data_IF_301576679606
#
_entry.id   IF_301576679606
#
_cell.length_a   1.000
_cell.length_b   1.000
_cell.length_c   1.000
_cell.angle_alpha   90.00
_cell.angle_beta   90.00
_cell.angle_gamma   90.00
#
_symmetry.space_group_name_H-M   'P 1'
#
loop_
_entity.id
_entity.type
_entity.pdbx_description
1 polymer ?
#
# COMPACT_ATOMS: atom_id res chain seq x y z
N UNK A 1 -23.97 -0.62 -26.69
CA UNK A 1 -25.41 -0.61 -26.51
C UNK A 1 -25.67 0.21 -25.32
N UNK A 2 -26.69 1.64 -25.96
CA UNK A 2 -27.45 2.10 -25.11
C UNK A 2 -28.45 1.19 -23.69
N UNK A 3 -28.37 1.55 -22.62
CA UNK A 3 -29.27 1.05 -21.84
C UNK A 3 -30.18 1.52 -21.92
N UNK A 4 -31.72 1.12 -22.22
CA UNK A 4 -32.57 1.99 -22.50
C UNK A 4 -34.21 2.57 -21.76
N UNK A 5 -33.22 1.89 -20.16
CA UNK A 5 -34.23 2.22 -18.75
C UNK A 5 -33.23 2.73 -17.59
N UNK A 6 -32.33 3.57 -18.27
CA UNK A 6 -31.10 3.84 -16.69
C UNK A 6 -31.79 5.08 -16.32
N UNK A 7 -32.68 5.13 -15.10
CA UNK A 7 -33.04 6.38 -14.40
C UNK A 7 -32.15 7.03 -13.38
N UNK A 8 -31.16 6.52 -13.52
CA UNK A 8 -30.36 7.38 -12.41
C UNK A 8 -29.22 6.63 -12.61
N UNK A 9 -27.21 8.11 -12.86
CA UNK A 9 -25.87 7.37 -13.01
C UNK A 9 -25.81 8.18 -11.69
N UNK A 10 -24.57 7.26 -11.10
CA UNK A 10 -23.83 7.74 -10.33
C UNK A 10 -22.09 7.58 -10.79
N UNK A 11 -21.25 8.58 -10.52
CA UNK A 11 -20.41 8.61 -10.65
C UNK A 11 -19.77 8.77 -9.52
N UNK A 12 -18.73 7.65 -9.08
CA UNK A 12 -17.78 7.87 -8.15
C UNK A 12 -16.16 8.04 -8.10
N UNK A 13 -15.61 8.61 -7.63
CA UNK A 13 -14.45 9.07 -7.70
C UNK A 13 -13.92 9.66 -6.56
N UNK A 14 -12.40 9.50 -6.79
CA UNK A 14 -11.53 9.37 -5.20
C UNK A 14 -10.84 10.68 -5.38
N UNK A 15 -10.99 11.16 -6.73
CA UNK A 15 -10.02 12.05 -7.14
C UNK A 15 -10.90 12.85 -8.00
N UNK A 16 -10.95 14.77 -7.66
CA UNK A 16 -11.94 15.75 -8.67
C UNK A 16 -11.11 15.27 -10.21
N UNK A 17 -12.01 14.43 -11.04
CA UNK A 17 -11.88 14.82 -12.08
C UNK A 17 -12.52 15.65 -12.87
N UNK A 18 -11.72 16.42 -13.70
CA UNK A 18 -12.36 17.54 -14.38
C UNK A 18 -12.82 17.37 -15.79
N UNK A 19 -12.68 15.82 -16.12
CA UNK A 19 -13.82 15.57 -17.44
C UNK A 19 -14.18 14.91 -17.26
N UNK A 20 -16.16 14.80 -16.98
CA UNK A 20 -17.48 14.28 -16.65
C UNK A 20 -17.46 13.69 -18.53
N UNK A 21 -17.22 11.97 -18.50
CA UNK A 21 -17.40 11.39 -19.41
C UNK A 21 -19.04 11.86 -20.52
N UNK A 22 -18.94 12.34 -21.74
CA UNK A 22 -19.89 12.82 -22.51
C UNK A 22 -21.20 11.56 -21.98
N UNK A 23 -20.96 10.57 -21.93
CA UNK A 23 -22.26 9.14 -21.71
C UNK A 23 -22.74 9.68 -20.50
N UNK A 24 -22.13 10.10 -19.66
CA UNK A 24 -22.69 10.33 -18.45
C UNK A 24 -22.95 12.29 -18.20
N UNK A 25 -23.01 13.15 -19.06
CA UNK A 25 -23.42 14.62 -18.91
C UNK A 25 -24.99 14.63 -19.35
N UNK A 26 -25.46 14.76 -17.97
CA UNK A 26 -27.24 14.86 -17.53
C UNK A 26 -27.44 16.56 -17.83
N UNK A 27 -28.67 16.92 -17.96
CA UNK A 27 -28.97 18.35 -17.80
C UNK A 27 -29.08 18.90 -16.59
N UNK A 28 -28.90 18.01 -15.04
CA UNK A 28 -29.17 18.36 -13.96
C UNK A 28 -28.28 17.61 -13.40
N UNK A 29 -26.83 17.16 -12.96
CA UNK A 29 -25.56 16.92 -11.90
C UNK A 29 -26.08 17.25 -10.54
N UNK A 30 -26.01 16.72 -9.56
CA UNK A 30 -25.79 16.68 -8.40
C UNK A 30 -24.34 16.31 -8.31
N UNK A 31 -23.49 17.30 -7.30
CA UNK A 31 -22.44 16.87 -6.97
C UNK A 31 -22.49 16.23 -5.31
N UNK A 32 -21.95 15.62 -4.56
CA UNK A 32 -22.05 15.11 -3.55
C UNK A 32 -20.46 15.76 -3.35
N UNK A 33 -19.82 16.67 -2.12
CA UNK A 33 -18.46 16.55 -1.60
C UNK A 33 -18.08 15.88 -0.60
N UNK A 34 -17.13 15.03 -0.38
CA UNK A 34 -16.81 14.42 0.94
C UNK A 34 -15.38 15.38 0.97
N UNK A 35 -15.02 16.52 0.76
CA UNK A 35 -13.75 17.08 1.09
C UNK A 35 -13.15 17.22 2.20
N UNK A 36 -14.79 17.62 3.54
CA UNK A 36 -14.25 17.26 4.60
C UNK A 36 -13.90 16.07 5.61
N UNK A 37 -14.35 14.49 4.73
CA UNK A 37 -13.68 13.72 5.59
C UNK A 37 -12.76 13.35 5.17
N UNK A 38 -12.19 13.85 3.52
CA UNK A 38 -10.74 13.13 3.05
C UNK A 38 -9.97 14.32 4.04
N UNK A 39 -10.25 15.17 4.84
CA UNK A 39 -9.07 16.31 5.41
C UNK A 39 -9.51 15.07 6.63
N UNK A 40 -9.86 14.95 7.33
CA UNK A 40 -9.79 14.06 8.27
C UNK A 40 -8.96 12.69 8.73
N UNK A 41 -9.32 12.41 7.52
CA UNK A 41 -8.43 11.26 6.84
C UNK A 41 -7.15 11.51 6.90
N UNK A 42 -6.53 12.31 6.14
CA UNK A 42 -5.27 13.03 6.36
C UNK A 42 -4.87 13.17 7.33
N UNK A 43 -5.30 14.10 8.40
CA UNK A 43 -4.69 14.15 9.64
C UNK A 43 -4.84 13.02 10.25
N UNK A 44 -5.38 11.62 9.79
CA UNK A 44 -4.73 10.42 10.36
C UNK A 44 -3.90 9.25 10.34
N UNK A 45 -3.33 10.28 9.14
CA UNK A 45 -2.27 9.44 8.81
C UNK A 45 -0.56 10.60 8.80
N UNK A 46 0.38 9.95 9.73
CA UNK A 46 1.48 10.13 10.15
C UNK A 46 2.67 9.99 8.54
N UNK A 47 3.09 10.98 8.38
CA UNK A 47 4.34 10.63 7.22
C UNK A 47 5.67 10.85 7.64
N UNK A 48 6.18 9.77 6.66
CA UNK A 48 7.90 9.56 7.38
C UNK A 48 8.66 9.73 6.24
N UNK A 49 10.03 10.68 6.49
CA UNK A 49 11.10 10.39 5.30
C UNK A 49 12.15 9.43 6.16
N UNK A 50 12.28 8.19 4.93
CA UNK A 50 13.64 7.27 5.49
C UNK A 50 14.59 7.33 4.70
N UNK A 51 16.40 8.15 5.05
CA UNK A 51 16.72 8.31 4.42
C UNK A 51 17.95 6.90 4.04
N UNK A 52 17.77 6.78 2.84
CA UNK A 52 18.88 5.33 2.28
C UNK A 52 20.47 5.68 1.93
N UNK A 53 21.44 5.17 2.36
CA UNK A 53 22.74 5.25 2.35
C UNK A 53 23.00 4.95 0.60
N UNK A 54 22.43 4.05 -0.01
CA UNK A 54 22.29 3.95 -1.33
C UNK A 54 21.34 3.84 -1.93
N UNK A 55 21.55 3.98 -3.34
CA UNK A 55 20.34 4.34 -4.49
C UNK A 55 20.12 2.64 -4.58
N UNK A 56 20.25 1.89 -4.07
CA UNK A 56 19.34 0.45 -4.10
C UNK A 56 19.15 0.34 -2.67
N UNK A 57 17.48 0.64 -2.63
CA UNK A 57 17.38 1.12 -1.10
C UNK A 57 16.76 0.04 -0.43
N UNK A 58 16.95 -1.17 -0.94
CA UNK A 58 16.79 -2.47 0.18
C UNK A 58 16.73 -2.96 1.64
N UNK A 59 18.09 -2.56 1.22
CA UNK A 59 18.75 -2.65 2.98
C UNK A 59 17.89 -1.53 4.16
N UNK A 60 17.46 0.14 3.49
CA UNK A 60 17.14 0.39 4.23
C UNK A 60 15.38 0.05 4.49
N UNK A 61 14.99 -0.61 3.13
CA UNK A 61 13.81 -1.03 3.63
C UNK A 61 13.54 -2.74 4.26
N UNK A 62 14.53 -3.70 4.54
CA UNK A 62 14.56 -4.08 5.44
C UNK A 62 14.57 -3.60 6.68
N UNK A 63 15.72 -2.98 7.16
CA UNK A 63 15.41 -2.50 7.78
C UNK A 63 14.31 -1.33 8.96
N UNK A 64 13.84 -0.81 8.05
CA UNK A 64 12.02 -0.47 7.98
C UNK A 64 11.22 -1.23 8.87
N UNK A 65 11.11 -2.29 7.50
CA UNK A 65 10.15 -3.32 8.09
C UNK A 65 10.56 -4.22 9.46
N UNK A 66 11.85 -4.18 9.98
CA UNK A 66 12.33 -4.97 10.90
C UNK A 66 11.77 -4.37 11.91
N UNK A 67 11.84 -2.85 11.95
CA UNK A 67 11.18 -1.96 13.25
C UNK A 67 9.36 -2.06 12.98
N UNK A 68 8.76 -2.46 12.04
CA UNK A 68 7.33 -2.11 12.21
C UNK A 68 6.94 -3.63 12.70
N UNK A 69 7.83 -4.64 13.31
CA UNK A 69 7.58 -5.85 14.17
C UNK A 69 6.11 -6.36 13.83
N UNK A 70 6.22 -6.83 12.12
CA UNK A 70 5.05 -7.64 11.67
C UNK A 70 4.26 -7.27 11.76
N UNK A 71 3.83 -5.78 12.01
CA UNK A 71 2.31 -5.14 11.40
C UNK A 71 2.42 -5.46 9.64
N UNK A 72 1.26 -5.06 9.74
CA UNK A 72 0.45 -5.27 8.02
C UNK A 72 0.93 -3.86 7.43
N UNK A 73 1.76 -4.34 5.82
CA UNK A 73 2.71 -3.24 5.36
C UNK A 73 2.29 -3.54 3.90
N UNK A 74 2.35 -2.28 3.15
CA UNK A 74 1.89 -2.36 1.78
C UNK A 74 3.31 -1.59 0.90
N UNK A 75 4.39 -2.38 -0.06
CA UNK A 75 5.02 -1.62 -0.28
C UNK A 75 4.88 -1.15 -1.83
N UNK A 76 5.00 -0.11 -2.58
CA UNK A 76 4.80 0.51 -3.51
C UNK A 76 6.10 0.33 -4.37
N UNK A 77 6.25 -0.10 -5.79
CA UNK A 77 7.41 -0.09 -6.73
C UNK A 77 6.49 0.30 -7.65
N UNK A 78 7.53 1.04 -8.51
CA UNK A 78 6.78 1.68 -9.85
C UNK A 78 6.76 0.50 -11.04
N UNK A 79 7.61 -0.71 -10.86
CA UNK A 79 8.00 -1.45 -12.06
C UNK A 79 7.89 -3.04 -11.50
N UNK A 80 7.62 -4.33 -12.47
CA UNK A 80 7.62 -5.67 -12.04
C UNK A 80 8.54 -6.32 -11.68
N UNK A 81 9.86 -6.15 -12.25
CA UNK A 81 10.80 -6.63 -12.11
C UNK A 81 11.68 -5.61 -11.10
N UNK A 82 11.40 -4.46 -10.37
CA UNK A 82 11.76 -4.44 -9.68
C UNK A 82 10.47 -5.04 -7.46
N UNK A 83 9.67 -5.23 -8.31
CA UNK A 83 8.40 -6.18 -7.34
C UNK A 83 9.39 -7.67 -6.85
N UNK A 84 9.85 -8.16 -8.36
CA UNK A 84 9.72 -9.67 -8.23
C UNK A 84 10.94 -9.49 -7.39
N UNK A 85 12.04 -8.54 -7.65
CA UNK A 85 13.63 -8.38 -6.80
C UNK A 85 13.43 -8.05 -5.23
N UNK A 86 12.99 -7.16 -5.07
CA UNK A 86 12.83 -6.62 -3.57
C UNK A 86 11.90 -7.74 -2.83
N UNK A 87 10.44 -8.53 -3.30
CA UNK A 87 10.08 -10.09 -2.84
C UNK A 87 11.39 -10.53 -2.70
N UNK A 88 12.09 -11.20 -3.64
CA UNK A 88 12.79 -12.17 -3.63
C UNK A 88 13.98 -11.99 -2.14
N UNK A 89 14.49 -10.81 -2.07
CA UNK A 89 15.14 -10.11 -1.09
C UNK A 89 14.80 -10.01 0.08
N UNK A 90 13.31 -9.85 0.28
CA UNK A 90 12.86 -9.79 1.46
C UNK A 90 12.53 -11.32 2.05
N UNK A 91 12.10 -12.12 1.14
CA UNK A 91 11.60 -13.99 1.39
C UNK A 91 13.41 -13.93 1.56
N UNK A 92 14.35 -13.64 1.15
CA UNK A 92 15.87 -14.68 1.76
C UNK A 92 16.48 -13.82 3.25
N UNK A 93 15.84 -12.77 3.64
CA UNK A 93 16.06 -11.96 4.30
C UNK A 93 14.72 -12.46 5.88
N UNK A 94 13.96 -13.63 5.57
CA UNK A 94 12.58 -14.29 5.87
C UNK A 94 11.47 -13.40 6.35
N UNK A 95 11.32 -12.80 5.88
CA UNK A 95 10.40 -11.77 5.84
C UNK A 95 8.94 -12.80 5.16
N UNK A 96 7.40 -13.32 5.30
CA UNK A 96 6.33 -13.70 4.72
C UNK A 96 6.01 -12.90 3.97
N UNK A 97 6.31 -12.77 2.41
CA UNK A 97 5.91 -11.49 1.54
C UNK A 97 4.45 -12.28 0.61
N UNK A 98 3.98 -11.25 0.21
CA UNK A 98 3.07 -11.51 -0.79
C UNK A 98 3.78 -10.67 -2.16
N UNK A 99 3.46 -10.67 -3.18
CA UNK A 99 3.94 -10.28 -4.29
C UNK A 99 2.45 -10.54 -5.75
N UNK A 100 2.31 -8.74 -6.03
CA UNK A 100 1.20 -8.43 -6.69
C UNK A 100 1.61 -7.41 -7.84
N UNK A 101 1.67 -7.60 -9.19
CA UNK A 101 1.90 -7.10 -10.13
C UNK A 101 0.69 -7.16 -11.71
N UNK A 102 0.75 -6.20 -12.45
CA UNK A 102 -0.05 -6.80 -13.70
C UNK A 102 0.39 -8.24 -14.98
N UNK A 103 1.89 -8.76 -14.31
CA UNK A 103 2.52 -9.44 -15.24
C UNK A 103 1.95 -10.63 -13.94
N UNK A 104 1.04 -11.56 -13.09
CA UNK A 104 1.08 -12.24 -12.67
C UNK A 104 -0.74 -13.02 -13.26
N UNK A 105 -0.85 -13.77 -13.59
CA UNK A 105 -2.29 -14.30 -14.20
C UNK A 105 -3.08 -14.05 -12.88
N UNK A 106 -4.38 -14.39 -13.14
CA UNK A 106 -5.54 -13.57 -12.53
C UNK A 106 -5.44 -14.58 -11.07
N UNK A 107 -4.70 -16.10 -11.30
CA UNK A 107 -5.19 -17.08 -10.09
C UNK A 107 -4.19 -16.85 -9.20
N UNK A 108 -3.16 -16.04 -9.88
CA UNK A 108 -1.71 -16.16 -8.31
C UNK A 108 -2.10 -14.29 -7.89
N UNK A 109 -2.78 -13.72 -8.84
CA UNK A 109 -2.96 -12.85 -7.85
C UNK A 109 -4.25 -12.57 -7.24
N UNK A 110 -4.92 -13.25 -6.93
CA UNK A 110 -6.45 -13.36 -6.23
C UNK A 110 -5.35 -14.00 -4.80
N UNK A 111 -4.52 -15.02 -4.93
CA UNK A 111 -4.07 -15.34 -4.27
C UNK A 111 -3.01 -15.27 -3.29
N UNK A 112 -2.35 -14.32 -3.93
CA UNK A 112 -1.68 -13.33 -3.27
C UNK A 112 -2.03 -12.35 -2.47
N UNK A 113 -3.53 -11.96 -2.76
CA UNK A 113 -4.14 -10.73 -2.04
C UNK A 113 -5.09 -11.57 -0.93
N UNK A 114 -5.72 -12.96 -1.01
CA UNK A 114 -6.16 -13.77 0.06
C UNK A 114 -4.76 -14.01 1.08
N UNK A 115 -3.88 -14.13 0.80
CA UNK A 115 -2.80 -14.59 1.56
C UNK A 115 -2.33 -13.21 2.81
N UNK A 116 -2.33 -11.75 1.66
CA UNK A 116 -2.10 -10.48 2.71
C UNK A 116 -3.39 -10.43 3.61
N UNK A 117 -4.72 -10.65 3.03
CA UNK A 117 -6.13 -9.83 3.33
C UNK A 117 -6.36 -10.57 4.94
N UNK A 118 -5.68 -12.34 4.63
CA UNK A 118 -6.22 -13.88 5.78
C UNK A 118 -5.10 -13.32 6.76
N UNK A 119 -3.89 -12.14 6.41
CA UNK A 119 -2.88 -12.44 7.32
C UNK A 119 -1.91 -13.85 7.28
N UNK A 120 -1.68 -14.65 6.27
CA UNK A 120 -0.57 -15.10 6.38
C UNK A 120 0.27 -14.74 5.81
N UNK A 121 0.42 -13.69 5.04
CA UNK A 121 1.76 -12.34 4.37
C UNK A 121 1.35 -11.40 5.36
N UNK A 122 2.08 -10.74 6.15
CA UNK A 122 2.09 -9.30 6.56
C UNK A 122 2.87 -8.42 5.51
N UNK A 123 3.67 -8.64 4.75
CA UNK A 123 4.23 -7.56 4.13
C UNK A 123 3.11 -8.00 2.65
N UNK A 124 3.07 -7.16 1.34
CA UNK A 124 2.43 -6.86 0.30
C UNK A 124 3.49 -6.13 -0.58
N UNK A 125 4.31 -7.05 -1.63
CA UNK A 125 5.44 -6.29 -2.50
C UNK A 125 4.40 -5.86 -3.66
N UNK A 126 3.89 -4.83 -4.24
CA UNK A 126 3.13 -4.69 -5.42
C UNK A 126 3.75 -3.21 -6.26
N UNK A 127 2.90 -3.41 -7.48
CA UNK A 127 2.75 -2.01 -8.07
C UNK A 127 1.95 -1.06 -7.61
N UNK A 128 1.07 -0.05 -8.37
CA UNK A 128 0.18 0.63 -8.39
C UNK A 128 -1.27 0.02 -8.92
N UNK A 129 -1.08 -1.28 -9.41
CA UNK A 129 -2.54 -1.81 -9.66
C UNK A 129 -2.81 -2.41 -8.14
N UNK A 130 -2.17 -2.43 -7.31
CA UNK A 130 -3.03 -2.92 -6.06
C UNK A 130 -3.64 -1.91 -5.61
N UNK A 131 -3.31 -0.42 -6.18
CA UNK A 131 -3.71 0.62 -5.30
C UNK A 131 -5.31 0.90 -5.49
N UNK A 132 -5.47 0.14 -6.99
CA UNK A 132 -6.80 0.76 -7.41
C UNK A 132 -7.79 -0.37 -7.50
N UNK A 133 -8.96 -0.32 -6.98
CA UNK A 133 -10.18 -0.95 -7.27
C UNK A 133 -10.13 -2.66 -6.16
N UNK A 134 -9.03 -2.49 -5.67
CA UNK A 134 -8.91 -3.91 -4.51
C UNK A 134 -8.99 -3.71 -3.59
N UNK A 135 -10.01 -4.46 -2.77
CA UNK A 135 -10.50 -4.79 -1.50
C UNK A 135 -9.46 -5.20 -0.22
N UNK A 136 -8.21 -4.35 -0.18
CA UNK A 136 -7.16 -4.81 0.69
C UNK A 136 -7.61 -3.57 1.92
N UNK A 137 -8.07 -4.15 2.71
CA UNK A 137 -8.29 -3.97 4.25
C UNK A 137 -7.26 -3.28 4.59
N UNK A 138 -7.30 -2.36 5.74
CA UNK A 138 -6.93 -1.50 6.34
C UNK A 138 -5.49 -1.32 6.99
N UNK A 139 -4.24 -1.40 6.14
CA UNK A 139 -3.29 -1.64 6.53
C UNK A 139 -2.49 -0.52 7.72
N UNK A 140 -1.44 -0.88 8.25
CA UNK A 140 -0.81 0.03 9.35
C UNK A 140 -0.37 0.64 8.79
N UNK A 141 0.88 0.29 7.82
CA UNK A 141 2.06 1.47 6.85
C UNK A 141 1.98 0.67 5.31
N UNK A 142 2.16 2.25 5.02
CA UNK A 142 2.32 2.09 3.46
C UNK A 142 4.08 2.47 3.10
N UNK A 143 4.16 2.14 2.54
CA UNK A 143 6.29 2.25 1.71
C UNK A 143 5.95 2.54 0.48
N UNK A 144 6.47 3.70 0.21
CA UNK A 144 6.87 4.35 -1.27
C UNK A 144 8.34 4.26 -1.17
N UNK A 145 8.84 2.56 -1.70
CA UNK A 145 9.96 2.62 -2.14
C UNK A 145 10.62 3.45 -3.40
N UNK A 146 9.76 2.86 -4.68
CA UNK A 146 9.45 4.51 -5.82
C UNK A 146 8.76 5.06 -5.52
N UNK A 147 9.46 6.46 -5.23
CA UNK A 147 8.14 7.85 -5.38
C UNK A 147 6.83 7.50 -6.24
N UNK A 148 5.73 7.90 -5.56
CA UNK A 148 4.64 7.58 -6.68
C UNK A 148 5.04 8.68 -7.76
N UNK A 149 4.52 8.40 -9.32
CA UNK A 149 4.92 9.39 -10.61
C UNK A 149 3.77 10.60 -10.70
N UNK A 150 2.36 10.47 -9.85
CA UNK A 150 1.27 11.29 -9.30
C UNK A 150 0.93 11.58 -8.67
N UNK A 151 0.15 13.03 -8.28
CA UNK A 151 -0.67 12.97 -7.04
C UNK A 151 -2.04 12.22 -7.05
N UNK A 152 -2.40 11.56 -7.78
CA UNK A 152 -3.62 10.44 -7.95
C UNK A 152 -2.99 9.19 -7.54
N UNK A 153 -1.71 8.92 -8.02
CA UNK A 153 -1.19 7.50 -7.62
C UNK A 153 -0.52 7.49 -5.75
N UNK A 154 -0.49 8.76 -5.53
CA UNK A 154 -0.07 9.31 -3.56
C UNK A 154 -0.97 8.86 -3.37
N UNK A 155 -2.47 9.56 -3.42
CA UNK A 155 -3.84 9.65 -2.82
C UNK A 155 -4.02 8.15 -2.91
N UNK A 156 -4.33 6.96 -3.95
CA UNK A 156 -4.55 6.19 -4.05
C UNK A 156 -3.58 4.77 -3.18
N UNK A 157 -2.66 5.20 -3.01
CA UNK A 157 -1.33 4.45 -2.30
C UNK A 157 -1.59 4.52 -0.55
N UNK A 158 -1.47 5.38 -0.39
CA UNK A 158 -1.66 6.30 0.91
C UNK A 158 -3.38 6.25 1.23
N UNK A 159 -4.35 5.83 0.90
CA UNK A 159 -5.33 5.55 0.70
C UNK A 159 -5.83 3.90 1.30
N UNK A 160 -4.64 3.47 1.45
CA UNK A 160 -4.76 1.90 1.28
C UNK A 160 -4.75 1.61 3.26
N UNK A 161 -4.25 2.80 4.05
CA UNK A 161 -4.39 3.26 5.62
C UNK A 161 -5.04 3.99 6.02
N UNK A 162 -5.37 4.01 7.34
CA UNK A 162 -5.98 4.98 7.88
C UNK A 162 -7.69 4.78 8.04
N UNK A 163 -7.94 3.71 7.50
CA UNK A 163 -9.08 3.71 7.00
C UNK A 163 -10.40 3.85 8.40
N UNK A 164 -11.47 4.00 8.01
CA UNK A 164 -12.80 4.19 9.47
C UNK A 164 -12.09 5.08 10.66
N UNK A 165 -12.11 4.92 11.36
CA UNK A 165 -11.28 5.55 12.35
C UNK A 165 -10.28 5.27 12.59
N UNK A 166 -9.49 4.53 12.26
CA UNK A 166 -7.90 4.23 12.29
C UNK A 166 -6.68 5.25 12.46
N UNK A 167 -5.66 5.05 12.54
CA UNK A 167 -4.00 6.16 12.56
C UNK A 167 -3.72 4.48 11.34
N UNK A 168 -2.72 5.66 10.50
CA UNK A 168 -1.63 4.98 9.96
C UNK A 168 -0.58 5.73 9.30
N UNK A 169 0.19 4.64 8.85
CA UNK A 169 1.60 5.83 8.23
C UNK A 169 2.04 5.59 6.86
N UNK A 170 2.40 6.38 6.42
CA UNK A 170 3.36 6.41 5.27
C UNK A 170 5.12 6.61 5.46
N UNK A 171 5.36 6.19 4.60
CA UNK A 171 7.16 6.35 4.82
C UNK A 171 7.21 6.47 2.98
N UNK A 172 8.61 7.28 2.64
CA UNK A 172 8.92 7.66 1.87
C UNK A 172 10.69 7.43 1.62
N UNK A 173 10.66 6.27 1.59
CA UNK A 173 12.47 5.34 1.25
C UNK A 173 13.22 6.48 0.02
N UNK A 174 14.06 7.31 0.87
CA UNK A 174 14.61 8.37 -0.41
C UNK A 174 16.05 8.31 -0.35
N UNK A 175 16.86 7.75 -1.63
CA UNK A 175 18.01 7.68 -1.71
C UNK A 175 18.55 9.34 -1.95
N UNK A 176 19.45 9.59 -2.50
CA UNK A 176 20.82 10.96 -2.15
C UNK A 176 20.00 11.99 -3.08
N UNK A 177 19.45 11.15 -3.95
CA UNK A 177 19.05 12.05 -5.07
C UNK A 177 18.13 12.17 -5.78
N UNK A 178 17.10 11.50 -4.32
CA UNK A 178 15.20 11.59 -4.48
C UNK A 178 15.04 12.67 -3.71
N UNK A 179 14.06 13.50 -3.68
CA UNK A 179 13.34 14.27 -2.51
C UNK A 179 11.79 13.63 -2.77
N UNK A 180 11.31 14.33 -1.97
CA UNK A 180 9.25 14.43 -1.47
C UNK A 180 8.58 15.48 -2.80
N UNK A 181 8.19 14.52 -3.04
CA UNK A 181 7.58 15.18 -4.50
C UNK A 181 6.60 16.68 -3.73
N UNK A 182 6.41 17.53 -4.33
CA UNK A 182 5.90 18.43 -4.04
C UNK A 182 4.33 18.54 -3.67
N UNK A 183 3.76 17.62 -4.21
CA UNK A 183 2.32 17.41 -4.26
C UNK A 183 2.16 16.49 -2.91
N UNK A 184 2.70 16.74 -2.18
CA UNK A 184 2.99 15.92 -1.06
C UNK A 184 2.34 17.11 0.27
N UNK A 185 1.03 17.35 0.51
CA UNK A 185 0.74 18.44 1.01
C UNK A 185 0.54 18.05 2.76
N UNK A 186 1.15 17.37 3.15
CA UNK A 186 1.49 16.97 4.79
C UNK A 186 2.85 17.03 5.18
N UNK A 187 2.51 17.19 6.35
CA UNK A 187 3.90 17.34 7.00
C UNK A 187 4.47 15.79 7.05
N UNK A 188 5.96 16.18 6.74
CA UNK A 188 7.18 14.56 6.67
C UNK A 188 7.94 14.80 7.81
N UNK A 189 7.67 14.22 8.89
CA UNK A 189 8.39 13.78 9.42
C UNK A 189 10.10 13.15 8.98
N UNK A 190 11.49 12.99 9.64
CA UNK A 190 12.39 12.10 9.54
C UNK A 190 11.93 11.13 10.56
N UNK A 191 12.41 9.77 10.01
CA UNK A 191 12.48 8.52 10.63
C UNK A 191 13.98 7.69 10.52
N UNK A 192 14.40 7.77 11.62
CA UNK A 192 15.80 7.23 11.81
C UNK A 192 15.58 5.67 11.65
N UNK A 193 16.29 4.77 11.03
CA UNK A 193 16.67 3.70 10.64
C UNK A 193 17.51 3.26 11.93
N UNK A 194 17.11 2.15 13.08
CA UNK A 194 17.96 1.67 13.64
C UNK A 194 18.82 0.05 13.23
N UNK A 195 19.42 -0.13 13.82
CA UNK A 195 20.07 -1.27 13.82
C UNK A 195 18.91 -2.70 13.36
N UNK A 196 18.65 -3.56 12.40
CA UNK A 196 18.28 -4.47 12.51
C UNK A 196 18.79 -5.84 12.74
N UNK A 197 18.10 -5.91 14.10
CA UNK A 197 18.65 -7.19 14.94
C UNK A 197 17.31 -8.35 15.54
N UNK A 198 17.80 -9.95 15.02
CA UNK A 198 16.90 -10.64 15.24
C UNK A 198 16.19 -11.30 13.65
N UNK A 199 15.27 -12.04 14.03
CA UNK A 199 14.65 -12.12 12.49
C UNK A 199 13.20 -11.54 12.84
N UNK A 200 13.04 -11.31 11.21
CA UNK A 200 11.41 -11.06 10.75
C UNK A 200 10.11 -11.79 12.05
N UNK A 201 9.40 -10.54 12.47
CA UNK A 201 8.33 -11.54 13.10
C UNK A 201 7.03 -12.40 12.03
N UNK A 202 6.99 -13.42 12.40
CA UNK A 202 6.19 -14.30 11.47
C UNK A 202 4.52 -13.64 11.79
N UNK A 203 4.24 -13.40 10.86
CA UNK A 203 2.77 -13.62 10.42
C UNK A 203 2.19 -14.04 11.62
N UNK A 204 0.58 -13.39 11.61
CA UNK A 204 0.08 -14.10 12.98
C UNK A 204 -0.79 -15.64 12.35
N UNK A 205 -1.13 -15.90 11.03
CA UNK A 205 -1.60 -17.16 10.89
C UNK A 205 -0.66 -18.14 10.75
N UNK A 206 0.81 -17.90 10.37
CA UNK A 206 2.18 -18.75 10.31
C UNK A 206 2.24 -18.86 11.33
N UNK A 207 2.41 -18.35 12.41
CA UNK A 207 2.53 -18.90 13.96
C UNK A 207 1.50 -19.02 14.58
N UNK A 208 0.28 -19.00 14.05
CA UNK A 208 -0.66 -20.17 14.49
C UNK A 208 -0.70 -21.32 14.14
N UNK A 209 -0.25 -21.47 13.00
CA UNK A 209 0.50 -23.36 12.35
C UNK A 209 1.35 -23.63 13.05
N UNK A 210 2.14 -22.99 13.36
CA UNK A 210 3.75 -23.57 13.96
C UNK A 210 3.29 -23.79 15.20
N UNK A 211 2.57 -23.57 16.04
CA UNK A 211 1.83 -23.72 17.37
C UNK A 211 1.04 -24.98 17.67
N UNK A 212 0.24 -25.39 16.86
CA UNK A 212 -0.03 -26.42 16.53
C UNK A 212 0.12 -27.57 16.17
N UNK A 213 1.24 -27.79 15.30
CA UNK A 213 2.06 -28.57 15.08
C UNK A 213 2.93 -29.56 16.19
N UNK A 214 3.45 -27.94 17.18
CA UNK A 214 4.14 -28.67 18.30
C UNK A 214 3.32 -29.40 19.23
N UNK A 215 1.84 -29.36 19.03
CA UNK A 215 0.91 -29.86 20.38
C UNK A 215 0.66 -31.60 20.26
N UNK A 216 0.86 -31.77 19.02
CA UNK A 216 0.60 -33.06 18.29
C UNK A 216 1.41 -34.10 18.61
N UNK A 217 2.50 -33.87 19.21
CA UNK A 217 3.60 -34.76 19.05
C UNK A 217 4.34 -34.73 20.51
N UNK A 218 3.10 -35.25 21.20
CA UNK A 218 3.61 -35.80 22.81
C UNK A 218 2.47 -36.91 23.07
#
# INVERSE_FOLDING_TARGET
AALPRVQRRVLLSATNSPRIPLFVQSTKLTCIDFVDEAEKVKQRIAVYEVKSDSKDKLEALYRLLMAFNGDSTIVFLNHRESVERTNMFLMEKGFVTSLFHGGLEQDAREAALYRFSNGSANVLVCTDLASRGLDIDDVRHVVHYHLPETPDAYTHRIGRTARWDKRGNGYFILSSDEQIPEYVDTEVQPFALTDAVGMPQMPRMATLYIGKGKKDKI
#
